data_IF_150268308306
#
_entry.id   IF_150268308306
#
_cell.length_a   1.000
_cell.length_b   1.000
_cell.length_c   1.000
_cell.angle_alpha   90.00
_cell.angle_beta   90.00
_cell.angle_gamma   90.00
#
_symmetry.space_group_name_H-M   'P 1'
#
loop_
_entity.id
_entity.type
_entity.pdbx_description
1 polymer ?
#
# COMPACT_ATOMS: atom_id res chain seq x y z
N UNK A 1 -10.99 -54.37 11.71
CA UNK A 1 -12.33 -53.80 11.53
C UNK A 1 -12.89 -52.54 12.95
N UNK A 2 -12.85 -53.63 14.14
CA UNK A 2 -13.41 -53.06 15.51
C UNK A 2 -12.07 -51.91 15.68
N UNK A 3 -10.50 -51.59 15.29
CA UNK A 3 -9.55 -50.77 15.52
C UNK A 3 -9.42 -49.49 14.62
N UNK A 4 -10.23 -49.87 13.42
CA UNK A 4 -10.62 -48.70 12.49
C UNK A 4 -11.82 -47.88 13.07
N UNK A 5 -12.69 -48.08 13.52
CA UNK A 5 -13.96 -48.08 14.20
C UNK A 5 -13.31 -46.82 15.51
N UNK A 6 -13.13 -47.17 16.06
CA UNK A 6 -12.72 -46.79 17.16
C UNK A 6 -11.33 -45.44 16.98
N UNK A 7 -10.63 -45.58 15.86
CA UNK A 7 -9.81 -44.99 15.24
C UNK A 7 -10.76 -43.64 14.94
N UNK A 8 -11.64 -43.97 13.89
CA UNK A 8 -12.45 -42.77 13.49
C UNK A 8 -13.31 -42.36 14.47
N UNK A 9 -13.91 -43.38 15.83
CA UNK A 9 -14.38 -42.42 17.22
C UNK A 9 -13.84 -41.58 17.45
N UNK A 10 -12.21 -41.26 17.86
CA UNK A 10 -11.61 -41.03 18.54
C UNK A 10 -11.33 -39.47 17.78
N UNK A 11 -10.67 -39.70 16.48
CA UNK A 11 -10.77 -38.62 15.78
C UNK A 11 -11.77 -37.57 15.24
N UNK A 12 -13.23 -38.09 15.61
CA UNK A 12 -14.31 -37.54 15.10
C UNK A 12 -14.19 -36.53 16.73
N UNK A 13 -14.05 -37.23 18.09
CA UNK A 13 -14.44 -36.50 19.00
C UNK A 13 -13.42 -36.08 19.01
N UNK A 14 -11.98 -35.39 18.88
CA UNK A 14 -10.83 -34.74 18.70
C UNK A 14 -11.27 -33.78 17.55
N UNK A 15 -12.08 -33.73 16.68
CA UNK A 15 -12.81 -32.45 15.70
C UNK A 15 -13.85 -31.95 16.55
N UNK A 16 -14.52 -32.66 16.99
CA UNK A 16 -15.43 -32.21 17.84
C UNK A 16 -15.12 -30.96 18.62
N UNK A 17 -14.24 -31.67 20.08
CA UNK A 17 -13.42 -30.82 20.75
C UNK A 17 -12.94 -29.73 20.13
N UNK A 18 -12.15 -30.11 18.98
CA UNK A 18 -11.00 -28.78 18.47
C UNK A 18 -12.29 -27.96 17.96
N UNK A 19 -13.13 -28.23 17.43
CA UNK A 19 -14.43 -27.27 16.74
C UNK A 19 -14.55 -26.02 17.92
N UNK A 20 -15.00 -26.86 19.48
CA UNK A 20 -15.64 -26.21 20.59
C UNK A 20 -15.04 -25.14 20.79
N UNK A 21 -13.58 -25.82 21.04
CA UNK A 21 -12.37 -25.09 21.64
C UNK A 21 -11.99 -23.76 20.58
N UNK A 22 -12.10 -24.04 19.21
CA UNK A 22 -12.09 -22.99 18.03
C UNK A 22 -13.54 -21.85 18.32
N UNK A 23 -14.37 -22.26 18.90
CA UNK A 23 -15.94 -21.54 18.79
C UNK A 23 -15.71 -20.76 19.70
N UNK A 24 -14.99 -21.03 21.20
CA UNK A 24 -14.65 -20.41 22.49
C UNK A 24 -14.08 -19.42 22.40
N UNK A 25 -12.86 -19.82 21.62
CA UNK A 25 -11.73 -18.66 21.21
C UNK A 25 -12.43 -17.76 20.24
N UNK A 26 -12.92 -18.07 19.39
CA UNK A 26 -13.41 -16.65 18.45
C UNK A 26 -14.08 -15.73 18.86
N UNK A 27 -15.45 -16.70 20.15
CA UNK A 27 -16.17 -15.54 21.09
C UNK A 27 -15.67 -15.22 21.80
N UNK A 28 -14.86 -15.79 22.60
CA UNK A 28 -13.91 -15.20 23.51
C UNK A 28 -13.05 -13.14 23.22
N UNK A 29 -12.72 -13.84 22.27
CA UNK A 29 -11.62 -12.64 20.94
C UNK A 29 -12.74 -11.86 20.77
N UNK A 30 -13.86 -12.06 20.27
CA UNK A 30 -14.80 -11.03 19.80
C UNK A 30 -15.01 -10.67 21.05
N UNK A 31 -15.56 -10.63 21.91
CA UNK A 31 -15.69 -9.63 23.13
C UNK A 31 -14.59 -8.97 23.17
N UNK A 32 -13.83 -9.79 23.66
CA UNK A 32 -12.04 -8.94 24.53
C UNK A 32 -12.01 -7.54 23.08
N UNK A 33 -11.99 -7.70 21.43
CA UNK A 33 -11.72 -6.52 20.52
C UNK A 33 -13.19 -5.77 21.05
N UNK A 34 -14.79 -6.02 21.16
CA UNK A 34 -15.76 -5.39 21.04
C UNK A 34 -15.66 -4.30 22.61
N UNK A 35 -14.65 -4.69 23.90
CA UNK A 35 -14.48 -4.46 24.80
C UNK A 35 -13.90 -3.27 24.99
N UNK A 36 -12.38 -3.31 24.12
CA UNK A 36 -11.91 -2.27 23.90
C UNK A 36 -12.05 -1.17 23.78
N UNK A 37 -11.54 0.06 24.71
CA UNK A 37 -11.63 1.51 23.84
C UNK A 37 -10.95 1.73 22.68
N UNK A 38 -11.36 2.50 22.09
CA UNK A 38 -11.00 3.27 20.40
C UNK A 38 -9.56 3.74 20.78
N UNK A 39 -8.77 4.26 21.68
CA UNK A 39 -7.99 4.56 21.84
C UNK A 39 -6.54 3.37 22.24
N UNK A 40 -7.23 2.64 22.80
CA UNK A 40 -6.11 0.90 23.07
C UNK A 40 -6.21 0.56 22.04
N UNK A 41 -7.48 0.60 20.92
CA UNK A 41 -7.41 -0.58 19.28
C UNK A 41 -6.94 0.45 18.82
N UNK A 42 -6.61 1.61 18.58
CA UNK A 42 -5.39 2.38 17.52
C UNK A 42 -3.91 2.23 18.54
N UNK A 43 -3.68 2.65 19.36
CA UNK A 43 -2.44 2.18 20.01
C UNK A 43 -1.98 0.72 20.05
N UNK A 44 -2.57 0.01 20.52
CA UNK A 44 -2.29 -1.61 20.11
C UNK A 44 -1.91 -2.08 18.56
N UNK A 45 -2.93 -1.35 17.44
CA UNK A 45 -2.78 -1.86 15.89
C UNK A 45 -1.78 -1.34 15.77
N UNK A 46 -1.24 0.06 15.82
CA UNK A 46 -0.42 1.27 15.72
C UNK A 46 1.00 0.50 15.82
N UNK A 47 1.18 -0.02 17.14
CA UNK A 47 2.50 -0.48 17.79
C UNK A 47 2.79 -1.75 17.14
N UNK A 48 1.93 -2.37 16.62
CA UNK A 48 2.08 -3.70 16.11
C UNK A 48 2.18 -3.64 14.54
N UNK A 49 2.02 -2.39 13.86
CA UNK A 49 2.30 -2.08 12.45
C UNK A 49 3.66 -1.36 11.89
N UNK A 50 4.34 -0.57 13.44
CA UNK A 50 5.59 0.45 13.50
C UNK A 50 6.49 -0.74 12.79
N UNK A 51 6.61 -1.68 13.05
CA UNK A 51 7.96 -2.66 12.24
C UNK A 51 7.61 -2.83 11.21
N UNK A 52 6.47 -2.53 10.43
CA UNK A 52 6.61 -2.60 8.89
C UNK A 52 6.01 -1.55 8.37
N UNK A 53 6.42 -0.15 8.81
CA UNK A 53 5.91 0.99 8.49
C UNK A 53 5.42 1.52 8.71
N UNK A 54 4.38 1.23 8.84
CA UNK A 54 2.89 2.07 8.47
C UNK A 54 1.84 2.28 10.21
N UNK A 55 1.43 3.34 10.33
CA UNK A 55 0.60 3.72 10.67
C UNK A 55 -1.46 3.87 10.27
N UNK A 56 -1.60 3.46 11.01
CA UNK A 56 -3.83 3.24 10.89
C UNK A 56 -4.08 4.59 11.23
N UNK A 57 -4.95 5.16 10.41
CA UNK A 57 -5.74 6.55 10.52
C UNK A 57 -7.60 6.02 10.97
N UNK A 58 -7.30 6.32 11.87
CA UNK A 58 -8.94 5.62 12.21
C UNK A 58 -10.15 6.77 11.77
N UNK A 59 -9.94 7.96 11.79
CA UNK A 59 -10.93 9.17 10.99
C UNK A 59 -11.35 8.57 9.25
N UNK A 60 -10.45 7.91 8.67
CA UNK A 60 -10.28 7.59 7.78
C UNK A 60 -10.21 5.86 7.31
N UNK A 61 -9.97 5.12 8.35
CA UNK A 61 -9.95 3.25 8.28
C UNK A 61 -9.01 2.97 7.12
N UNK A 62 -7.78 3.82 7.17
CA UNK A 62 -6.57 3.41 6.30
C UNK A 62 -5.33 3.29 7.01
N UNK A 63 -4.89 2.47 5.91
CA UNK A 63 -3.10 2.55 6.86
C UNK A 63 -2.44 3.47 5.72
N UNK A 64 -1.30 4.19 6.35
CA UNK A 64 -0.39 5.23 5.83
C UNK A 64 0.92 4.79 6.39
N UNK A 65 2.05 5.11 5.54
CA UNK A 65 2.94 4.93 5.90
C UNK A 65 3.59 6.15 7.01
N UNK A 66 4.57 5.66 7.39
CA UNK A 66 5.61 6.22 8.53
C UNK A 66 6.74 7.37 7.74
N UNK A 67 6.59 8.18 8.90
CA UNK A 67 7.95 9.18 7.76
C UNK A 67 9.37 8.17 8.44
N UNK A 68 9.33 7.54 9.27
CA UNK A 68 10.55 6.87 9.84
C UNK A 68 10.17 5.46 9.47
N UNK A 69 9.15 4.86 8.08
CA UNK A 69 9.50 3.61 7.73
C UNK A 69 10.90 2.72 7.06
N UNK A 70 10.93 1.58 7.65
CA UNK A 70 12.45 1.33 7.44
C UNK A 70 12.58 1.14 5.94
N UNK A 71 11.22 1.35 5.07
CA UNK A 71 11.74 1.36 3.61
C UNK A 71 12.45 2.74 2.94
N UNK A 72 12.29 3.23 3.80
CA UNK A 72 13.13 5.11 3.60
C UNK A 72 14.57 4.42 3.46
N UNK A 73 15.09 3.51 3.79
CA UNK A 73 16.78 2.99 3.68
C UNK A 73 17.09 2.16 2.10
N UNK A 74 15.86 1.60 1.81
CA UNK A 74 16.55 1.45 0.84
C UNK A 74 16.51 1.94 -0.88
N UNK A 75 15.87 3.41 -0.77
CA UNK A 75 15.88 4.25 -1.82
C UNK A 75 14.79 3.71 -2.44
N UNK A 76 14.33 4.26 -4.09
CA UNK A 76 13.49 3.62 -4.72
C UNK A 76 14.37 3.02 -5.92
N UNK A 77 13.74 2.16 -7.11
CA UNK A 77 13.91 2.02 -8.20
C UNK A 77 13.24 1.01 -9.10
N UNK A 78 13.44 1.27 -10.90
CA UNK A 78 12.28 0.62 -10.89
C UNK A 78 12.26 -1.13 -10.86
N UNK A 79 12.87 -1.23 -10.46
CA UNK A 79 13.24 -2.96 -9.77
C UNK A 79 11.60 -3.41 -8.86
N UNK A 80 11.22 -2.02 -7.77
CA UNK A 80 10.07 -2.38 -7.22
C UNK A 80 8.81 -2.98 -7.86
N UNK A 81 8.87 -1.85 -8.98
CA UNK A 81 7.40 -2.44 -10.05
C UNK A 81 7.34 -3.25 -10.56
N UNK A 82 8.56 -3.87 -11.11
CA UNK A 82 8.59 -5.40 -11.27
C UNK A 82 8.74 -7.00 -10.67
N UNK A 83 8.33 -6.18 -9.34
CA UNK A 83 8.28 -7.15 -8.52
C UNK A 83 6.93 -7.45 -7.72
N UNK A 84 6.03 -6.73 -8.22
CA UNK A 84 4.61 -6.40 -7.73
C UNK A 84 3.82 -7.85 -8.00
N UNK A 85 3.73 -8.59 -9.18
CA UNK A 85 3.32 -9.58 -9.16
C UNK A 85 3.92 -10.59 -8.64
N UNK A 86 5.07 -10.35 -7.91
CA UNK A 86 5.53 -11.55 -6.97
C UNK A 86 4.41 -11.38 -5.56
N UNK A 87 4.75 -9.82 -5.53
CA UNK A 87 3.70 -9.89 -3.77
C UNK A 87 2.35 -9.77 -4.30
N UNK A 88 1.71 -10.12 -5.15
CA UNK A 88 -0.19 -10.00 -5.98
C UNK A 88 -0.08 -8.50 -5.73
N UNK A 89 0.39 -7.92 -6.32
CA UNK A 89 0.17 -6.37 -6.67
C UNK A 89 -0.15 -6.14 -8.24
N UNK A 90 -1.14 -5.48 -8.04
CA UNK A 90 -1.56 -4.85 -9.68
C UNK A 90 -1.82 -3.40 -9.94
N UNK A 91 -0.67 -2.47 -10.09
CA UNK A 91 -0.83 -1.06 -9.87
C UNK A 91 -0.99 -0.60 -10.97
N UNK A 92 -1.08 0.57 -11.33
CA UNK A 92 -0.74 1.69 -12.65
C UNK A 92 -0.43 2.81 -11.86
N UNK A 93 0.82 2.95 -12.25
CA UNK A 93 2.35 4.03 -11.81
C UNK A 93 2.76 5.04 -12.78
N UNK A 94 3.25 5.89 -12.63
CA UNK A 94 3.59 7.58 -13.08
C UNK A 94 5.39 7.98 -12.64
N UNK A 95 5.77 7.75 -12.87
CA UNK A 95 7.50 8.77 -12.90
C UNK A 95 7.49 9.76 -13.53
N UNK A 96 7.80 10.21 -12.86
CA UNK A 96 8.07 11.65 -12.88
C UNK A 96 9.48 12.18 -12.84
N UNK A 97 10.22 11.89 -14.01
CA UNK A 97 11.54 12.72 -13.52
C UNK A 97 12.44 14.22 -13.65
N UNK A 98 12.93 15.08 -12.66
CA UNK A 98 12.68 16.31 -13.20
C UNK A 98 14.12 16.91 -12.68
N UNK A 99 15.18 17.54 -13.22
CA UNK A 99 16.49 18.36 -12.51
C UNK A 99 15.86 19.69 -12.04
N UNK A 100 16.34 19.86 -10.37
CA UNK A 100 16.48 20.92 -10.00
C UNK A 100 17.79 20.66 -8.50
N UNK A 101 18.03 22.16 -8.35
CA UNK A 101 19.61 22.46 -7.92
C UNK A 101 20.56 20.97 -7.81
N UNK A 102 20.83 20.95 -9.14
CA UNK A 102 22.07 19.62 -9.15
C UNK A 102 21.65 18.40 -8.95
N UNK A 103 20.19 18.19 -8.54
CA UNK A 103 19.81 16.82 -7.90
C UNK A 103 18.91 16.77 -9.15
N UNK A 104 18.83 15.25 -9.54
CA UNK A 104 17.41 14.62 -10.50
C UNK A 104 16.36 13.95 -9.22
N UNK A 105 15.14 14.46 -9.59
CA UNK A 105 14.32 14.15 -8.64
C UNK A 105 13.24 13.06 -9.11
N UNK A 106 12.65 12.11 -8.77
CA UNK A 106 11.92 11.45 -9.00
C UNK A 106 10.82 11.61 -8.18
N UNK A 107 9.24 12.04 -8.57
CA UNK A 107 7.77 11.88 -7.81
C UNK A 107 7.63 11.48 -8.42
N UNK A 108 6.94 9.89 -7.81
CA UNK A 108 6.17 8.63 -8.51
C UNK A 108 5.24 8.62 -7.84
N UNK A 109 3.80 8.28 -8.69
CA UNK A 109 2.21 7.89 -8.38
C UNK A 109 2.00 6.15 -8.71
N UNK A 110 1.16 5.94 -7.54
CA UNK A 110 0.86 4.61 -7.99
C UNK A 110 -0.69 4.45 -7.17
N UNK A 111 -1.29 4.12 -8.07
CA UNK A 111 -2.96 3.44 -7.93
C UNK A 111 -3.02 1.97 -8.30
N UNK A 112 -3.72 1.06 -6.87
CA UNK A 112 -4.43 -0.12 -7.56
C UNK A 112 -4.76 -1.29 -6.30
N UNK A 113 -4.05 -2.04 -6.79
CA UNK A 113 -4.89 -3.31 -5.91
C UNK A 113 -3.46 -3.67 -5.04
N UNK A 114 -3.09 -4.06 -4.08
CA UNK A 114 -1.92 -4.21 -3.13
C UNK A 114 -2.40 -5.87 -2.60
N UNK A 115 -2.63 -6.68 -2.86
CA UNK A 115 -2.68 -8.03 -2.40
C UNK A 115 -4.57 -7.76 -1.82
N UNK A 116 -4.70 -7.74 -0.56
CA UNK A 116 -5.94 -7.30 -0.28
C UNK A 116 -6.04 -5.93 0.31
N UNK A 117 -5.65 -5.46 -0.34
CA UNK A 117 -5.74 -3.91 0.07
C UNK A 117 -5.91 -3.13 -1.31
N UNK A 118 -6.74 -1.99 -1.51
CA UNK A 118 -6.94 -1.07 -2.56
C UNK A 118 -6.21 0.22 -2.04
N UNK A 119 -4.92 0.92 -2.57
CA UNK A 119 -4.74 1.78 -2.44
C UNK A 119 -3.98 3.32 -3.04
N UNK A 120 -3.22 3.82 -3.09
CA UNK A 120 -2.45 4.82 -3.95
C UNK A 120 -1.60 5.26 -2.96
N UNK A 121 -0.23 5.61 -3.56
CA UNK A 121 0.94 6.26 -2.88
C UNK A 121 1.48 7.29 -3.73
N UNK A 122 2.38 8.17 -3.20
CA UNK A 122 3.23 8.99 -3.52
C UNK A 122 4.74 9.29 -2.86
N UNK A 123 5.60 9.07 -3.85
CA UNK A 123 6.98 8.81 -3.19
C UNK A 123 7.74 10.44 -3.87
N UNK A 124 8.36 10.52 -2.98
CA UNK A 124 9.41 11.67 -3.88
C UNK A 124 10.40 11.35 -3.13
N UNK A 125 11.45 11.31 -4.05
CA UNK A 125 13.15 10.84 -4.34
C UNK A 125 13.79 11.61 -5.07
N UNK A 126 15.47 11.30 -4.85
CA UNK A 126 16.34 12.34 -6.05
C UNK A 126 17.63 11.69 -5.39
N UNK A 127 18.28 12.10 -6.47
CA UNK A 127 19.74 11.53 -6.79
C UNK A 127 20.73 12.95 -6.20
N UNK A 128 21.56 12.87 -5.80
CA UNK A 128 22.56 14.36 -5.21
C UNK A 128 22.94 14.11 -6.35
N UNK A 129 22.81 13.84 -8.02
CA UNK A 129 23.77 14.12 -9.23
C UNK A 129 22.80 14.20 -10.13
N UNK A 130 22.82 14.80 -11.06
CA UNK A 130 22.16 15.01 -12.33
C UNK A 130 22.01 13.50 -12.83
N UNK A 131 21.43 12.98 -13.17
CA UNK A 131 20.95 11.15 -13.46
C UNK A 131 20.60 11.34 -15.55
N UNK A 132 21.70 10.83 -16.04
CA UNK A 132 20.73 10.81 -17.50
C UNK A 132 19.33 10.29 -18.00
N UNK A 133 18.72 10.29 -18.82
CA UNK A 133 17.70 9.65 -18.83
C UNK A 133 17.87 7.82 -19.23
N UNK A 134 19.19 7.79 -19.63
CA UNK A 134 19.00 6.09 -20.22
C UNK A 134 19.13 5.83 -18.46
N UNK A 135 19.90 6.38 -17.58
CA UNK A 135 20.27 5.59 -16.18
C UNK A 135 19.50 5.62 -15.11
N UNK A 136 18.41 6.72 -15.55
CA UNK A 136 17.35 6.56 -14.61
C UNK A 136 16.45 5.60 -13.90
N UNK A 137 16.28 4.73 -15.26
CA UNK A 137 15.51 3.09 -14.48
C UNK A 137 16.21 2.32 -13.30
N UNK A 138 18.08 2.17 -13.89
CA UNK A 138 18.49 0.94 -13.68
C UNK A 138 19.11 2.40 -12.14
N UNK A 139 19.05 3.70 -11.90
CA UNK A 139 19.63 4.11 -10.81
C UNK A 139 18.67 4.08 -9.20
N UNK A 140 19.07 3.87 -7.84
CA UNK A 140 18.52 3.87 -6.78
C UNK A 140 18.23 5.85 -6.29
N UNK A 141 17.43 6.04 -6.40
CA UNK A 141 16.78 7.46 -5.70
C UNK A 141 16.62 7.29 -4.85
N UNK A 142 17.39 7.97 -4.16
CA UNK A 142 17.01 8.66 -2.28
C UNK A 142 15.93 8.90 -1.69
N UNK A 143 15.13 8.35 -1.01
CA UNK A 143 14.20 9.37 -0.03
C UNK A 143 14.25 10.46 0.64
N UNK A 144 13.30 11.49 -0.18
CA UNK A 144 13.53 12.73 0.52
C UNK A 144 14.08 13.32 2.28
N UNK A 145 15.10 14.34 2.21
CA UNK A 145 15.14 14.42 3.91
C UNK A 145 14.26 14.84 4.39
N UNK A 146 14.20 14.86 5.70
CA UNK A 146 12.64 15.38 6.80
C UNK A 146 12.50 17.16 6.49
N UNK A 147 13.78 17.67 5.78
CA UNK A 147 13.78 19.11 5.46
C UNK A 147 13.00 19.14 4.03
N UNK A 148 13.34 18.12 2.82
CA UNK A 148 12.96 18.32 1.66
C UNK A 148 11.43 17.49 1.25
N UNK A 149 10.94 16.86 2.56
CA UNK A 149 9.73 15.94 2.40
C UNK A 149 8.40 17.64 1.90
N UNK A 150 7.85 16.68 0.94
CA UNK A 150 6.58 18.23 -0.02
C UNK A 150 5.58 17.84 0.87
N UNK A 151 5.19 19.05 0.74
CA UNK A 151 2.82 18.93 1.48
C UNK A 151 2.40 18.08 0.01
N UNK A 152 2.18 16.86 0.51
CA UNK A 152 1.10 16.27 -0.16
C UNK A 152 -0.42 16.27 -0.03
N UNK A 153 -1.13 16.07 -0.66
CA UNK A 153 -2.67 15.97 -0.68
C UNK A 153 -2.72 14.72 -1.55
N UNK A 154 -3.91 14.11 -0.74
CA UNK A 154 -3.58 12.71 -1.64
C UNK A 154 -5.01 12.02 -1.42
N UNK A 155 -5.66 11.92 -2.90
CA UNK A 155 -7.30 11.65 -2.60
C UNK A 155 -7.03 10.56 -4.04
N UNK A 156 -7.89 9.60 -3.46
CA UNK A 156 -8.43 8.00 -4.06
C UNK A 156 -9.89 8.10 -4.10
N UNK A 157 -10.33 8.04 -5.74
CA UNK A 157 -11.62 7.77 -6.39
C UNK A 157 -11.78 6.50 -7.02
N UNK A 158 -13.59 6.04 -6.65
CA UNK A 158 -13.66 4.80 -7.71
C UNK A 158 -14.65 5.63 -9.05
N UNK A 159 -15.23 4.62 -9.56
CA UNK A 159 -17.23 5.48 -10.26
C UNK A 159 -18.06 5.94 -9.08
N UNK A 160 -18.13 5.48 -7.78
CA UNK A 160 -18.98 5.75 -7.09
C UNK A 160 -18.90 6.67 -6.32
N UNK A 161 -17.33 6.51 -5.09
CA UNK A 161 -17.42 7.67 -4.18
C UNK A 161 -15.56 7.91 -4.10
N UNK A 162 -15.29 8.88 -3.06
CA UNK A 162 -14.25 8.98 -2.83
C UNK A 162 -13.79 7.48 -1.37
N UNK A 163 -12.71 6.96 -1.89
CA UNK A 163 -12.49 5.90 -0.80
C UNK A 163 -11.81 6.75 0.33
N UNK A 164 -10.47 7.52 -0.26
CA UNK A 164 -9.83 8.26 1.37
C UNK A 164 -9.52 9.41 0.33
N UNK A 165 -9.35 10.53 1.22
CA UNK A 165 -8.66 11.92 1.00
C UNK A 165 -7.56 12.75 2.56
N UNK A 166 -6.48 12.72 2.12
CA UNK A 166 -5.75 13.60 3.41
C UNK A 166 -4.69 14.19 2.54
N UNK A 167 -3.79 15.11 3.85
CA UNK A 167 -2.90 15.78 3.38
C UNK A 167 -1.69 15.41 4.59
N UNK A 168 -0.49 15.47 4.03
CA UNK A 168 0.72 15.36 4.86
C UNK A 168 1.88 15.75 4.28
N UNK A 169 3.25 16.42 5.21
CA UNK A 169 4.06 16.71 4.36
C UNK A 169 5.16 15.10 4.28
N UNK A 170 5.08 14.52 3.16
CA UNK A 170 5.68 12.77 3.40
C UNK A 170 6.71 13.08 2.43
N UNK A 171 7.62 12.04 2.20
CA UNK A 171 8.63 11.50 1.19
C UNK A 171 7.93 10.23 0.68
N UNK A 172 7.06 9.70 1.46
CA UNK A 172 6.01 8.72 0.84
C UNK A 172 4.80 8.22 1.35
N UNK A 173 3.63 9.36 0.84
CA UNK A 173 2.49 9.11 1.36
C UNK A 173 1.44 8.59 0.87
N UNK A 174 1.18 7.42 1.14
CA UNK A 174 0.38 6.32 1.15
C UNK A 174 -1.25 6.28 1.95
N UNK A 175 -1.92 5.96 1.10
CA UNK A 175 -3.14 5.27 1.74
C UNK A 175 -4.08 4.27 1.22
N UNK A 176 -3.81 2.93 2.10
CA UNK A 176 -4.60 1.71 2.08
C UNK A 176 -5.52 1.18 2.57
N UNK A 177 -6.68 0.63 2.51
CA UNK A 177 -8.07 -0.20 2.58
C UNK A 177 -7.87 -1.47 2.55
N UNK A 178 -8.21 -1.77 3.58
CA UNK A 178 -7.96 -3.10 3.74
C UNK A 178 -9.63 -3.73 3.72
N UNK A 179 -9.41 -5.17 2.54
CA UNK A 179 -10.69 -6.14 2.35
C UNK A 179 -11.50 -5.66 1.37
N UNK A 180 -10.90 -4.27 0.41
CA UNK A 180 -11.96 -4.08 -0.73
C UNK A 180 -10.79 -4.36 -1.94
N UNK A 181 -11.82 -5.49 -2.85
CA UNK A 181 -10.99 -5.53 -4.19
C UNK A 181 -11.35 -4.27 -4.77
N UNK A 182 -10.63 -3.84 -6.21
CA UNK A 182 -10.50 -3.21 -6.73
C UNK A 182 -10.03 -3.77 -8.51
N UNK A 183 -10.18 -2.37 -9.50
CA UNK A 183 -9.50 -2.85 -10.81
C UNK A 183 -8.77 -1.41 -10.88
N UNK A 184 -7.60 -1.82 -10.98
CA UNK A 184 -6.46 -0.12 -11.07
C UNK A 184 -7.21 0.90 -12.05
N UNK A 185 -7.66 0.45 -13.00
CA UNK A 185 -8.48 0.92 -14.42
C UNK A 185 -10.03 2.06 -13.40
N UNK A 186 -10.44 1.54 -13.21
CA UNK A 186 -11.51 1.53 -11.98
C UNK A 186 -11.38 2.98 -11.14
N UNK A 187 -9.48 3.09 -10.84
CA UNK A 187 -9.42 4.41 -9.67
C UNK A 187 -9.21 5.66 -10.29
N UNK A 188 -9.38 6.36 -9.76
CA UNK A 188 -8.52 7.80 -10.30
C UNK A 188 -8.00 8.23 -9.05
N UNK A 189 -6.67 8.83 -8.96
CA UNK A 189 -5.86 9.31 -8.12
C UNK A 189 -5.57 11.02 -8.58
N UNK A 190 -6.32 11.71 -7.74
CA UNK A 190 -5.83 13.08 -7.80
C UNK A 190 -4.94 13.41 -6.16
N UNK A 191 -3.66 13.55 -6.79
CA UNK A 191 -2.77 14.52 -5.88
C UNK A 191 -2.81 15.73 -6.18
N UNK A 192 -1.96 16.57 -5.16
CA UNK A 192 -1.60 17.21 -4.87
C UNK A 192 -0.26 17.83 -4.43
N UNK A 193 0.59 18.34 -4.83
CA UNK A 193 1.83 18.66 -4.64
C UNK A 193 2.70 20.21 -4.54
N UNK A 194 2.85 20.43 -2.81
CA UNK A 194 3.40 22.15 -2.84
C UNK A 194 4.55 21.86 -3.14
N UNK A 195 4.92 22.88 -3.82
CA UNK A 195 6.92 22.95 -4.33
C UNK A 195 7.05 23.76 -3.59
N UNK A 196 8.34 24.16 -2.75
CA UNK A 196 9.20 24.84 -2.27
C UNK A 196 9.02 26.64 -2.77
N UNK A 197 9.31 26.41 -3.93
CA UNK A 197 9.38 27.65 -4.75
C UNK A 197 8.99 27.41 -6.24
N UNK A 198 9.10 28.49 -6.90
CA UNK A 198 8.37 28.35 -8.55
C UNK A 198 9.13 27.65 -9.52
N UNK A 199 10.61 27.59 -9.41
CA UNK A 199 11.35 26.63 -10.37
C UNK A 199 11.18 25.22 -10.08
N UNK A 200 11.28 24.30 -9.09
CA UNK A 200 11.06 23.44 -8.44
C UNK A 200 9.88 22.76 -9.64
N UNK A 201 8.47 23.86 -8.90
CA UNK A 201 6.88 23.22 -9.52
C UNK A 201 7.17 23.50 -11.23
N UNK A 202 7.68 24.24 -11.65
CA UNK A 202 7.80 24.55 -13.16
C UNK A 202 8.68 23.74 -14.00
N UNK A 203 9.73 22.79 -13.05
CA UNK A 203 10.48 21.83 -13.74
C UNK A 203 9.69 20.83 -13.75
N UNK A 204 9.19 20.61 -12.69
CA UNK A 204 7.91 19.49 -12.44
C UNK A 204 7.17 19.19 -13.59
N UNK A 205 6.07 20.74 -13.65
CA UNK A 205 5.16 20.96 -14.38
C UNK A 205 5.42 20.61 -15.70
N UNK A 206 6.77 20.76 -16.21
CA UNK A 206 7.61 20.88 -17.69
C UNK A 206 7.60 19.02 -17.90
N UNK A 207 8.23 18.60 -16.75
CA UNK A 207 8.65 17.13 -17.31
C UNK A 207 6.56 16.43 -17.39
N UNK A 208 5.94 16.50 -16.61
CA UNK A 208 4.23 16.08 -16.76
C UNK A 208 3.90 16.60 -18.23
N UNK A 209 4.29 17.54 -19.26
CA UNK A 209 3.97 17.73 -20.47
C UNK A 209 4.75 17.25 -21.36
N UNK A 210 5.84 17.10 -20.89
CA UNK A 210 6.54 15.71 -21.97
C UNK A 210 6.57 14.40 -21.55
N UNK A 211 5.97 14.24 -20.47
CA UNK A 211 5.46 12.83 -20.53
C UNK A 211 4.07 12.84 -21.50
N UNK A 212 3.50 13.76 -21.69
CA UNK A 212 2.31 14.12 -22.44
C UNK A 212 1.28 14.47 -21.63
N UNK A 213 1.00 14.55 -20.62
CA UNK A 213 0.02 15.58 -19.95
C UNK A 213 -0.89 16.88 -20.45
N UNK A 214 -1.31 16.94 -20.81
CA UNK A 214 -2.14 18.23 -20.83
C UNK A 214 -2.11 19.24 -20.10
N UNK A 215 -2.05 20.80 -20.32
CA UNK A 215 -2.39 21.75 -19.45
C UNK A 215 -3.45 21.85 -19.03
N UNK A 216 -4.87 21.58 -19.80
CA UNK A 216 -6.20 21.20 -18.57
C UNK A 216 -6.54 20.20 -17.91
N UNK A 217 -5.31 19.06 -17.71
CA UNK A 217 -5.13 18.07 -16.99
C UNK A 217 -4.58 18.20 -15.60
N UNK A 218 -3.88 19.55 -15.67
CA UNK A 218 -2.88 20.26 -14.68
C UNK A 218 -3.40 21.36 -13.95
N UNK A 219 -4.08 21.46 -12.64
CA UNK A 219 -4.31 22.54 -12.03
C UNK A 219 -3.05 23.19 -11.33
N UNK A 220 -2.85 24.77 -11.61
CA UNK A 220 -1.70 25.25 -10.92
C UNK A 220 -2.50 26.16 -10.19
N UNK A 221 -2.26 26.24 -8.61
CA UNK A 221 -2.29 27.48 -7.60
C UNK A 221 -1.03 27.66 -6.59
N UNK A 222 -0.69 29.17 -7.10
CA UNK A 222 0.83 29.36 -6.20
C UNK A 222 2.07 28.04 -6.79
N UNK A 223 2.52 27.62 -5.77
CA UNK A 223 3.53 26.54 -6.35
C UNK A 223 3.20 24.92 -5.71
N UNK A 224 1.71 25.11 -6.14
CA UNK A 224 0.96 23.62 -6.07
C UNK A 224 0.57 23.63 -7.52
N UNK A 225 0.92 21.83 -7.57
CA UNK A 225 0.40 21.32 -8.67
C UNK A 225 -0.89 20.07 -8.61
N UNK A 226 -1.91 20.82 -8.56
CA UNK A 226 -2.71 19.35 -8.82
C UNK A 226 -2.74 18.20 -10.41
N UNK A 227 -2.53 17.04 -9.70
CA UNK A 227 -2.17 15.97 -10.94
C UNK A 227 -3.48 15.13 -10.98
N UNK A 228 -3.78 14.25 -11.53
CA UNK A 228 -4.59 13.45 -11.78
C UNK A 228 -4.12 12.50 -12.65
N UNK A 229 -4.30 11.44 -12.42
CA UNK A 229 -3.76 9.97 -12.77
C UNK A 229 -5.00 9.00 -12.78
N UNK A 230 -5.19 9.11 -13.92
CA UNK A 230 -6.32 8.51 -14.47
C UNK A 230 -5.65 6.72 -15.11
N UNK A 231 -4.81 7.44 -16.18
CA UNK A 231 -4.17 6.37 -17.10
C UNK A 231 -2.89 6.50 -17.19
N UNK A 232 -2.17 6.15 -16.92
CA UNK A 232 -0.45 6.40 -17.00
C UNK A 232 0.22 6.13 -18.62
N UNK A 233 0.87 7.44 -18.46
CA UNK A 233 1.20 7.69 -20.12
C UNK A 233 3.01 7.19 -20.38
N UNK A 234 3.43 7.14 -19.21
CA UNK A 234 5.31 7.13 -19.43
C UNK A 234 4.97 5.18 -19.32
N UNK A 235 4.13 4.58 -18.70
CA UNK A 235 4.55 2.68 -18.12
C UNK A 235 4.16 1.92 -19.51
N UNK A 236 3.57 2.05 -20.73
CA UNK A 236 3.20 1.55 -22.02
C UNK A 236 4.43 -0.15 -21.97
N UNK A 237 5.60 0.30 -21.78
CA UNK A 237 6.46 -0.85 -22.13
C UNK A 237 6.47 -1.90 -20.56
N UNK A 238 6.01 -1.77 -19.61
CA UNK A 238 5.96 -2.33 -17.89
C UNK A 238 4.50 -3.16 -17.95
N UNK A 239 3.91 -3.22 -19.28
CA UNK A 239 2.19 -3.54 -19.27
C UNK A 239 2.93 -5.70 -18.56
N UNK A 240 2.31 -6.01 -17.72
CA UNK A 240 1.91 -7.23 -17.20
C UNK A 240 1.29 -8.09 -18.22
N UNK A 241 1.44 -9.20 -18.20
CA UNK A 241 0.41 -10.06 -19.18
C UNK A 241 -0.99 -10.02 -18.54
N UNK A 242 -1.96 -9.51 -19.60
CA UNK A 242 -3.20 -9.84 -19.00
C UNK A 242 -3.94 -10.85 -18.10
N UNK A 243 -3.58 -11.91 -18.71
CA UNK A 243 -3.95 -13.44 -17.62
C UNK A 243 -3.34 -13.03 -16.63
N UNK A 244 -1.75 -12.73 -16.07
CA UNK A 244 -1.30 -12.73 -15.41
C UNK A 244 -2.03 -11.80 -14.35
N UNK A 245 -2.14 -10.48 -14.64
CA UNK A 245 -3.15 -9.71 -14.21
C UNK A 245 -4.00 -9.85 -13.72
N UNK A 246 -5.01 -10.38 -14.53
CA UNK A 246 -6.34 -11.23 -14.44
C UNK A 246 -6.45 -12.02 -13.06
N UNK A 247 -5.39 -13.49 -13.08
CA UNK A 247 -5.19 -14.12 -12.11
C UNK A 247 -5.01 -13.49 -10.96
N UNK A 248 -3.85 -12.49 -10.83
CA UNK A 248 -3.81 -11.62 -9.41
C UNK A 248 -4.99 -11.06 -9.22
N UNK A 249 -5.62 -10.37 -9.78
CA UNK A 249 -6.89 -9.35 -9.83
C UNK A 249 -8.08 -10.69 -8.88
N UNK A 250 -7.94 -11.92 -9.46
CA UNK A 250 -9.18 -12.61 -8.86
C UNK A 250 -8.47 -13.36 -7.48
N UNK A 251 -7.79 -13.45 -7.34
CA UNK A 251 -7.28 -14.18 -5.96
C UNK A 251 -6.76 -13.20 -4.84
N UNK A 252 -6.95 -12.02 -5.59
CA UNK A 252 -7.29 -10.48 -4.65
C UNK A 252 -8.64 -10.83 -3.62
N UNK A 253 -9.69 -10.79 -4.93
CA UNK A 253 -10.91 -10.90 -4.82
C UNK A 253 -11.09 -12.12 -3.94
N UNK A 254 -10.79 -12.95 -4.37
CA UNK A 254 -10.94 -14.46 -3.41
C UNK A 254 -10.73 -14.11 -1.97
N UNK A 255 -9.55 -13.25 -1.68
CA UNK A 255 -8.41 -13.28 -0.53
C UNK A 255 -9.59 -12.00 0.27
N UNK A 256 -9.99 -10.97 -0.38
CA UNK A 256 -10.84 -10.28 -0.09
C UNK A 256 -12.38 -10.41 0.68
N UNK A 257 -12.77 -11.57 0.08
CA UNK A 257 -13.97 -12.36 0.25
C UNK A 257 -13.75 -13.01 1.76
N UNK A 258 -12.81 -14.17 1.54
CA UNK A 258 -11.73 -15.42 2.32
C UNK A 258 -11.52 -13.97 3.94
N UNK A 259 -11.23 -13.18 4.16
CA UNK A 259 -10.80 -11.69 5.14
C UNK A 259 -12.38 -11.51 5.19
N UNK A 260 -13.14 -10.80 4.75
CA UNK A 260 -13.92 -10.43 5.03
C UNK A 260 -15.35 -11.45 5.88
N UNK A 261 -15.08 -12.90 5.08
CA UNK A 261 -15.88 -13.91 6.55
C UNK A 261 -15.70 -14.05 7.22
N UNK A 262 -14.15 -14.07 7.77
CA UNK A 262 -13.32 -14.68 8.70
C UNK A 262 -13.45 -13.46 9.78
N UNK A 263 -13.57 -11.65 9.38
CA UNK A 263 -13.56 -10.73 10.07
C UNK A 263 -15.26 -10.23 10.01
N UNK A 264 -16.27 -11.03 9.50
CA UNK A 264 -17.83 -10.37 9.18
C UNK A 264 -18.36 -9.50 10.88
N UNK A 265 -18.21 -9.75 11.97
CA UNK A 265 -19.20 -9.46 13.09
C UNK A 265 -18.61 -7.84 12.93
N UNK A 266 -17.01 -7.62 12.73
CA UNK A 266 -17.17 -5.98 12.46
C UNK A 266 -16.84 -5.25 11.22
N UNK A 267 -17.44 -3.77 11.60
CA UNK A 267 -16.81 -2.96 10.42
C UNK A 267 -15.68 -2.10 10.29
N UNK A 268 -15.62 -2.29 11.18
CA UNK A 268 -14.01 -0.96 10.81
C UNK A 268 -12.75 -1.96 10.92
N UNK A 269 -12.07 -1.69 9.91
CA UNK A 269 -10.59 -2.41 9.91
C UNK A 269 -9.78 -2.82 11.70
N UNK A 270 -9.73 -1.67 12.27
CA UNK A 270 -9.20 -1.69 13.68
C UNK A 270 -9.27 -3.30 14.45
N UNK A 271 -11.03 -3.28 14.15
CA UNK A 271 -11.42 -4.20 14.75
C UNK A 271 -11.45 -5.70 14.31
N UNK A 272 -11.59 -5.79 13.12
CA UNK A 272 -11.21 -6.94 12.14
C UNK A 272 -9.60 -7.41 12.57
N UNK A 273 -9.03 -6.29 12.41
CA UNK A 273 -7.52 -6.71 12.09
C UNK A 273 -6.93 -7.16 13.87
N UNK A 274 -6.90 -6.65 15.00
CA UNK A 274 -6.83 -7.27 16.54
C UNK A 274 -7.67 -8.16 16.64
N UNK A 275 -8.74 -8.43 15.96
CA UNK A 275 -9.83 -9.95 15.96
C UNK A 275 -8.85 -11.05 15.53
N UNK A 276 -8.14 -10.75 14.13
CA UNK A 276 -7.32 -11.70 13.68
C UNK A 276 -6.24 -11.81 14.25
N UNK A 277 -5.49 -11.00 14.82
CA UNK A 277 -4.29 -10.82 16.17
C UNK A 277 -4.61 -11.86 16.68
N UNK A 278 -5.62 -11.72 17.02
CA UNK A 278 -5.59 -12.50 18.59
C UNK A 278 -6.35 -14.20 18.23
N UNK A 279 -7.14 -13.91 17.11
CA UNK A 279 -7.82 -15.47 16.47
C UNK A 279 -6.65 -16.27 15.80
N UNK A 280 -5.61 -15.89 15.12
CA UNK A 280 -4.93 -16.48 13.87
C UNK A 280 -3.79 -14.95 13.80
N UNK A 281 -2.67 -14.69 14.64
CA UNK A 281 -1.47 -14.43 14.17
C UNK A 281 -0.74 -14.49 13.08
N UNK A 282 -0.56 -16.06 12.52
CA UNK A 282 -0.10 -15.56 11.34
C UNK A 282 -0.55 -14.86 9.87
N UNK A 283 -1.73 -15.41 9.90
CA UNK A 283 -2.80 -14.42 8.69
C UNK A 283 -2.44 -13.05 9.05
N UNK A 284 -2.78 -12.16 10.45
CA UNK A 284 -2.35 -10.75 10.86
C UNK A 284 -0.97 -10.47 10.40
N UNK A 285 -0.01 -11.00 10.55
CA UNK A 285 1.04 -11.00 10.01
C UNK A 285 1.40 -11.11 8.42
N UNK A 286 0.92 -12.19 8.09
CA UNK A 286 0.58 -11.82 6.38
C UNK A 286 -0.07 -10.76 5.56
N UNK A 287 -0.97 -10.63 6.05
CA UNK A 287 -1.85 -9.10 6.11
C UNK A 287 -0.60 -8.07 5.64
N UNK A 288 -0.02 -8.19 6.57
CA UNK A 288 1.20 -6.69 7.18
C UNK A 288 2.25 -6.85 6.04
N UNK A 289 2.59 -8.29 6.20
CA UNK A 289 4.20 -8.42 5.43
C UNK A 289 3.57 -7.53 3.72
N UNK A 290 3.37 -6.69 3.71
CA UNK A 290 4.09 -5.97 2.36
C UNK A 290 5.38 -6.22 2.36
N UNK A 291 6.08 -7.07 2.11
CA UNK A 291 7.31 -7.82 1.92
C UNK A 291 8.49 -6.53 1.81
N UNK A 292 9.11 -6.16 2.63
CA UNK A 292 10.54 -5.66 2.42
C UNK A 292 11.28 -6.61 1.51
N UNK A 293 12.20 -5.89 0.65
CA UNK A 293 13.05 -6.38 -0.27
C UNK A 293 13.70 -6.83 0.67
N UNK A 294 14.05 -7.88 1.14
CA UNK A 294 15.27 -8.53 2.56
C UNK A 294 16.14 -9.06 1.10
N UNK A 295 17.25 -8.07 1.06
CA UNK A 295 18.27 -8.61 0.37
C UNK A 295 18.54 -10.14 1.12
N UNK A 296 18.53 -11.41 0.63
CA UNK A 296 19.05 -12.42 1.27
C UNK A 296 20.32 -11.83 1.65
N UNK A 297 21.11 -11.98 2.99
CA UNK A 297 22.32 -11.96 3.34
C UNK A 297 22.85 -13.70 2.59
N UNK A 298 23.79 -13.78 1.24
CA UNK A 298 24.14 -14.49 1.02
C UNK A 298 25.08 -15.51 2.06
N UNK A 299 24.87 -16.46 2.38
CA UNK A 299 25.46 -17.02 3.17
C UNK A 299 27.20 -17.09 2.79
N UNK A 300 27.77 -16.39 3.10
CA UNK A 300 29.53 -16.40 3.35
C UNK A 300 29.75 -18.28 3.44
N UNK A 301 29.76 -19.08 2.83
CA UNK A 301 30.77 -19.95 2.75
C UNK A 301 32.15 -19.63 2.50
#
# INVERSE_FOLDING_TARGET
MQIVILCISVLLILLVLAILLLHHKMKKNRRRVSEMSYFEKCSLLNNLTRPFGFLYLYSKDIFTARTDAPQRKFGYGSLYDLAAPAMNMVFDFEPVYFNYHDKTWLIEFWKGQYSICTGAEVGVYHADSIVPPLLRPQTIFQAASPEEMLPIKLRLKDSDRVIFNFERPHWWLTGFVVGTPCVPEDLVLEASITFPDEDMCNAFVRCLKEIGYESNELTLYSNTVQFCLTEPKSTHDFLLDPWVQSYILWKARMLCRLYLRAVKPFDKTVDRLLYLYYVAPAVFRRILRIRPFEKKRGRRS
#
